data_IF_310983169322
#
_entry.id   IF_310983169322
#
_cell.length_a   1.000
_cell.length_b   1.000
_cell.length_c   1.000
_cell.angle_alpha   90.00
_cell.angle_beta   90.00
_cell.angle_gamma   90.00
#
_symmetry.space_group_name_H-M   'P 1'
#
loop_
_entity.id
_entity.type
_entity.pdbx_description
1 polymer ?
#
# COMPACT_ATOMS: atom_id res chain seq x y z
N UNK A 1 7.81 -15.87 -9.49
CA UNK A 1 7.88 -15.14 -9.84
C UNK A 1 6.28 -14.15 -9.80
N UNK A 2 5.55 -14.45 -10.47
CA UNK A 2 4.20 -13.99 -11.30
C UNK A 2 3.15 -13.57 -10.01
N UNK A 3 3.21 -13.81 -8.78
CA UNK A 3 2.80 -13.49 -7.71
C UNK A 3 3.34 -12.07 -6.75
N UNK A 4 4.62 -12.04 -6.85
CA UNK A 4 5.49 -10.50 -6.29
C UNK A 4 5.27 -9.70 -7.15
N UNK A 5 5.43 -9.95 -8.28
CA UNK A 5 4.78 -8.84 -9.04
C UNK A 5 3.50 -7.97 -9.22
N UNK A 6 2.38 -9.37 -9.10
CA UNK A 6 0.86 -8.72 -9.04
C UNK A 6 0.93 -8.10 -7.69
N UNK A 7 1.49 -8.73 -6.56
CA UNK A 7 1.47 -7.99 -5.33
C UNK A 7 1.95 -6.45 -5.17
N UNK A 8 2.93 -6.40 -5.90
CA UNK A 8 3.61 -4.85 -6.23
C UNK A 8 2.54 -4.05 -7.01
N UNK A 9 2.34 -4.70 -8.23
CA UNK A 9 1.71 -3.56 -9.08
C UNK A 9 -0.20 -3.02 -8.16
N UNK A 10 -0.76 -4.38 -6.68
CA UNK A 10 -1.71 -4.07 -6.36
C UNK A 10 -1.12 -2.72 -5.36
N UNK A 11 -0.64 -2.48 -4.65
CA UNK A 11 -0.10 -1.99 -3.62
C UNK A 11 0.71 -0.62 -4.62
N UNK A 12 1.23 -0.05 -5.81
CA UNK A 12 0.87 0.80 -6.29
C UNK A 12 -0.16 1.12 -7.01
N UNK A 13 -1.54 0.50 -7.16
CA UNK A 13 -3.01 0.49 -7.59
C UNK A 13 -3.31 1.49 -6.35
N UNK A 14 -2.75 0.52 -5.18
CA UNK A 14 -3.30 1.43 -3.80
C UNK A 14 -3.19 2.64 -3.82
N UNK A 15 -1.76 2.84 -3.70
CA UNK A 15 -1.27 4.30 -3.43
C UNK A 15 -1.58 4.98 -4.39
N UNK A 16 -1.90 4.86 -5.88
CA UNK A 16 -2.17 6.26 -6.62
C UNK A 16 -3.29 6.64 -6.75
N UNK A 17 -4.17 5.70 -5.91
CA UNK A 17 -5.26 6.60 -6.03
C UNK A 17 -5.99 6.99 -4.68
N UNK A 18 -5.05 7.27 -3.93
CA UNK A 18 -5.20 7.78 -2.46
C UNK A 18 -5.19 9.16 -2.63
N UNK A 19 -4.35 10.05 -3.42
CA UNK A 19 -4.16 11.27 -4.05
C UNK A 19 -5.46 12.05 -4.26
N UNK A 20 -6.37 10.89 -4.91
CA UNK A 20 -7.56 11.33 -5.96
C UNK A 20 -9.27 11.24 -5.43
N UNK A 21 -10.16 11.32 -6.00
CA UNK A 21 -11.60 10.81 -5.51
C UNK A 21 -11.53 9.48 -5.62
N UNK A 22 -10.83 8.37 -5.65
CA UNK A 22 -10.61 7.01 -5.92
C UNK A 22 -10.37 6.44 -4.36
N UNK A 23 -10.69 6.81 -3.51
CA UNK A 23 -10.60 6.38 -2.08
C UNK A 23 -11.40 4.97 -1.89
N UNK A 24 -12.65 4.84 -2.66
CA UNK A 24 -13.34 3.61 -2.29
C UNK A 24 -13.25 2.44 -3.47
N UNK A 25 -12.02 3.17 -4.39
CA UNK A 25 -11.34 1.77 -4.92
C UNK A 25 -10.23 1.60 -4.43
N UNK A 26 -9.58 2.14 -4.06
CA UNK A 26 -8.49 1.95 -2.63
C UNK A 26 -8.72 1.09 -2.03
N UNK A 27 -10.13 1.27 -0.92
CA UNK A 27 -10.29 0.56 -0.10
C UNK A 27 -10.72 -0.52 -0.29
N UNK A 28 -11.46 -0.99 -1.49
CA UNK A 28 -11.52 -2.09 -1.95
C UNK A 28 -10.79 -3.13 -2.39
N UNK A 29 -9.58 -2.39 -2.41
CA UNK A 29 -8.03 -3.45 -2.32
C UNK A 29 -7.83 -3.99 -0.73
N UNK A 30 -8.37 -3.64 -0.08
CA UNK A 30 -8.28 -4.69 1.21
C UNK A 30 -8.74 -5.75 1.13
N UNK A 31 -8.55 -6.47 2.28
CA UNK A 31 -9.58 -7.73 2.95
C UNK A 31 -10.39 -7.19 3.38
N UNK A 32 -11.75 -8.08 2.41
CA UNK A 32 -13.14 -7.12 2.77
C UNK A 32 -13.69 -6.07 2.46
N UNK A 33 -12.68 -5.40 1.84
CA UNK A 33 -13.16 -4.17 0.57
C UNK A 33 -12.99 -3.25 1.70
N UNK A 34 -12.55 -3.14 2.77
CA UNK A 34 -12.33 -1.83 2.92
C UNK A 34 -10.87 -1.90 4.36
N UNK A 35 -10.19 -1.02 4.63
CA UNK A 35 -9.51 -0.99 5.34
C UNK A 35 -9.76 -1.41 7.10
N UNK A 36 -8.88 -1.82 7.95
CA UNK A 36 -9.20 -2.25 9.47
C UNK A 36 -9.03 -0.35 9.86
N UNK A 37 -10.27 -0.53 11.40
CA UNK A 37 -10.72 0.82 11.71
C UNK A 37 -9.30 1.17 12.05
N UNK A 38 -8.56 1.56 12.85
CA UNK A 38 -7.24 2.31 12.70
C UNK A 38 -6.11 1.52 11.84
N UNK A 39 -6.52 2.06 10.49
CA UNK A 39 -5.14 1.21 9.47
C UNK A 39 -3.51 1.84 9.77
N UNK A 40 -2.72 1.09 9.76
CA UNK A 40 -1.58 2.23 10.08
C UNK A 40 -0.85 2.34 9.18
N UNK A 41 -1.65 2.91 8.23
CA UNK A 41 -1.23 4.08 6.97
C UNK A 41 -2.04 4.87 7.45
N UNK A 42 -3.00 5.04 8.24
CA UNK A 42 -4.06 6.42 8.51
C UNK A 42 -3.34 7.67 8.32
N UNK A 43 -1.92 7.39 9.37
CA UNK A 43 -0.98 8.68 8.73
C UNK A 43 -0.78 9.39 6.86
N UNK A 44 -1.23 8.71 5.94
CA UNK A 44 -1.34 8.93 5.02
C UNK A 44 -2.39 9.48 4.42
N UNK A 45 -3.31 7.91 5.29
CA UNK A 45 -4.82 8.86 4.73
C UNK A 45 -5.73 10.12 4.76
N UNK A 46 -4.63 10.74 6.25
CA UNK A 46 -4.93 11.73 6.99
C UNK A 46 -4.51 12.99 6.38
N UNK A 47 -3.57 13.00 5.09
CA UNK A 47 -3.10 13.78 4.58
C UNK A 47 -3.79 14.20 3.47
N UNK A 48 -4.41 15.88 4.08
CA UNK A 48 -5.16 16.52 3.21
C UNK A 48 -4.06 17.28 2.21
N UNK A 49 -4.92 17.89 1.32
CA UNK A 49 -4.11 18.91 0.35
C UNK A 49 -2.98 18.43 -0.34
N UNK A 50 -2.90 17.07 -0.88
CA UNK A 50 -1.91 16.23 -1.66
C UNK A 50 -1.81 17.34 -2.81
N UNK A 51 -0.93 17.93 -3.31
CA UNK A 51 -0.35 18.09 -4.63
C UNK A 51 -0.05 17.25 -5.45
N UNK A 52 1.09 16.28 -5.37
CA UNK A 52 1.58 15.17 -5.85
C UNK A 52 2.23 14.16 -4.65
N UNK A 53 2.30 13.32 -5.29
CA UNK A 53 2.45 11.49 -4.73
C UNK A 53 3.61 10.76 -5.25
N UNK A 54 5.03 10.77 -4.67
CA UNK A 54 6.01 9.66 -5.62
C UNK A 54 5.89 8.70 -4.51
N UNK A 55 5.96 7.47 -5.57
CA UNK A 55 5.70 6.10 -4.73
C UNK A 55 7.04 5.48 -5.12
N UNK A 56 7.79 4.93 -4.25
CA UNK A 56 9.19 4.48 -4.48
C UNK A 56 9.13 3.04 -4.03
N UNK A 57 8.51 2.05 -4.89
CA UNK A 57 8.52 0.41 -3.91
C UNK A 57 10.32 -0.16 -4.02
N UNK A 58 10.27 -0.61 -3.24
CA UNK A 58 11.43 -1.41 -3.55
C UNK A 58 11.14 -3.15 -3.59
N UNK A 59 11.41 -3.84 -4.11
CA UNK A 59 11.12 -5.67 -4.72
C UNK A 59 10.36 -6.04 -3.49
N UNK A 60 9.38 -6.77 -3.97
CA UNK A 60 8.39 -7.65 -2.59
C UNK A 60 9.02 -8.56 -2.62
N UNK A 61 9.02 -8.80 -1.56
CA UNK A 61 9.23 -9.92 -1.24
C UNK A 61 8.78 -11.06 -0.26
N UNK A 62 8.88 -12.87 -0.01
CA UNK A 62 8.09 -13.40 -0.01
C UNK A 62 8.21 -13.45 1.29
N UNK A 63 6.88 -13.43 2.51
CA UNK A 63 7.34 -13.98 3.81
C UNK A 63 7.24 -15.03 4.38
N UNK A 64 6.52 -15.81 3.39
CA UNK A 64 6.37 -17.57 3.65
C UNK A 64 7.00 -17.81 2.19
N UNK A 65 7.65 -18.78 2.11
CA UNK A 65 8.50 -19.13 0.80
C UNK A 65 7.70 -20.74 0.24
N UNK A 66 6.32 -20.75 0.91
CA UNK A 66 6.23 -22.21 0.23
C UNK A 66 5.32 -21.91 -1.13
N UNK A 67 5.01 -22.51 -1.95
CA UNK A 67 4.10 -22.31 -3.20
C UNK A 67 2.67 -23.02 -2.85
N UNK A 68 1.59 -22.64 -3.16
CA UNK A 68 1.57 -21.06 -3.67
C UNK A 68 2.08 -19.70 -2.76
N UNK A 69 2.53 -18.74 -2.76
CA UNK A 69 2.86 -17.51 -2.24
C UNK A 69 1.38 -17.10 -1.47
N UNK A 70 1.53 -16.97 -0.01
CA UNK A 70 0.71 -16.98 0.82
C UNK A 70 0.54 -15.54 1.43
N UNK A 71 1.81 -15.19 1.72
CA UNK A 71 2.11 -14.04 2.18
C UNK A 71 3.48 -13.39 1.74
N UNK A 72 2.99 -12.08 1.21
CA UNK A 72 4.23 -11.08 0.68
C UNK A 72 4.51 -9.87 0.95
N UNK A 73 5.36 -8.98 1.39
CA UNK A 73 5.32 -8.03 1.61
C UNK A 73 6.33 -7.09 0.73
N UNK A 74 5.75 -5.93 0.71
CA UNK A 74 6.01 -4.51 -0.36
C UNK A 74 6.40 -3.44 0.48
N UNK A 75 8.07 -3.06 0.85
CA UNK A 75 8.27 -2.35 1.33
C UNK A 75 7.79 -0.69 -0.08
N UNK A 76 7.99 0.25 0.91
CA UNK A 76 7.55 1.52 0.12
C UNK A 76 8.56 2.19 1.23
N UNK A 77 8.66 4.09 0.10
CA UNK A 77 8.91 5.04 0.30
C UNK A 77 8.02 5.97 -0.17
N UNK A 78 7.47 7.02 0.09
CA UNK A 78 6.51 7.90 -0.52
C UNK A 78 6.83 9.10 -0.04
N UNK A 79 6.99 10.01 -1.04
CA UNK A 79 7.29 11.31 -0.90
C UNK A 79 5.85 12.38 -1.17
N UNK A 80 5.25 13.05 -0.32
CA UNK A 80 3.87 13.34 -0.53
C UNK A 80 4.12 15.16 -0.28
N UNK A 81 4.41 15.25 -1.79
CA UNK A 81 3.92 17.27 -1.76
C UNK A 81 2.32 17.63 -1.50
N UNK A 82 2.77 18.56 -0.25
CA UNK A 82 1.12 19.22 0.07
C UNK A 82 1.38 20.62 -0.39
N UNK A 83 0.43 21.45 -0.13
CA UNK A 83 0.19 22.92 -0.30
C UNK A 83 1.26 23.39 1.36
N UNK A 84 0.99 23.04 2.17
CA UNK A 84 2.03 23.02 3.15
C UNK A 84 3.51 22.74 3.63
N UNK A 85 3.71 21.73 2.75
CA UNK A 85 5.19 21.21 2.61
C UNK A 85 5.45 20.04 1.79
N UNK A 86 6.37 19.53 2.10
CA UNK A 86 6.54 17.82 1.84
C UNK A 86 6.81 16.99 3.15
N UNK A 87 6.27 16.02 3.26
CA UNK A 87 6.43 14.95 3.82
C UNK A 87 7.52 13.60 3.00
N UNK A 88 8.06 12.88 3.97
CA UNK A 88 8.20 11.33 3.54
C UNK A 88 7.64 10.41 4.63
N UNK A 89 7.01 9.07 4.36
CA UNK A 89 6.50 8.34 4.41
C UNK A 89 7.23 7.04 4.22
N UNK A 90 7.91 6.11 5.67
CA UNK A 90 8.30 4.78 5.08
C UNK A 90 7.77 3.88 5.29
N UNK A 91 7.42 2.52 4.88
CA UNK A 91 6.38 1.69 5.38
C UNK A 91 6.31 0.23 4.61
N UNK A 92 5.80 -0.28 4.80
CA UNK A 92 5.82 -1.54 3.93
C UNK A 92 4.32 -2.04 4.21
N UNK A 93 3.67 -2.66 2.94
CA UNK A 93 2.34 -3.15 2.68
C UNK A 93 2.51 -4.70 2.71
N UNK A 94 1.77 -5.46 3.11
CA UNK A 94 1.43 -7.44 3.02
C UNK A 94 0.36 -7.33 2.91
N UNK A 95 0.47 -8.08 1.49
CA UNK A 95 -0.66 -9.21 1.04
C UNK A 95 -0.64 -10.22 1.04
N UNK A 96 -1.45 -10.72 0.83
CA UNK A 96 -2.55 -11.85 0.55
C UNK A 96 -3.34 -12.29 -0.59
N UNK A 97 -3.09 -13.14 -1.43
CA UNK A 97 -4.18 -14.01 -2.33
C UNK A 97 -5.34 -14.00 -2.32
N UNK A 98 -6.37 -12.94 -2.89
CA UNK A 98 -7.51 -13.28 -2.83
C UNK A 98 -8.11 -14.73 -3.22
N UNK A 99 -8.97 -15.01 -2.07
CA UNK A 99 -9.71 -16.27 -2.43
C UNK A 99 -10.17 -16.62 -3.73
N UNK A 100 -9.81 -17.71 -4.18
CA UNK A 100 -10.96 -17.83 -5.59
C UNK A 100 -10.20 -17.23 -6.79
N UNK A 101 -8.90 -16.21 -6.45
CA UNK A 101 -8.59 -15.41 -7.89
C UNK A 101 -6.81 -15.24 -7.78
N UNK A 102 -6.55 -14.81 -8.92
CA UNK A 102 -5.01 -14.43 -8.97
C UNK A 102 -4.71 -12.86 -8.21
N UNK A 103 -5.58 -12.42 -7.99
CA UNK A 103 -5.68 -11.42 -7.71
C UNK A 103 -5.04 -10.94 -5.84
N UNK A 104 -4.35 -10.04 -5.12
CA UNK A 104 -4.00 -9.57 -4.22
C UNK A 104 -5.14 -8.64 -3.22
N UNK A 105 -4.60 -8.91 -1.81
CA UNK A 105 -5.70 -8.03 -1.50
C UNK A 105 -4.61 -7.42 -0.36
N UNK A 106 -4.67 -5.76 0.28
CA UNK A 106 -3.88 -5.81 1.15
C UNK A 106 -4.36 -6.22 2.85
N UNK A 107 -3.87 -6.89 3.37
CA UNK A 107 -4.46 -7.10 5.08
C UNK A 107 -3.42 -6.61 5.97
N UNK A 108 -2.56 -5.71 6.20
CA UNK A 108 -1.86 -4.97 6.64
C UNK A 108 -0.82 -4.13 6.05
N UNK A 109 -0.72 -3.01 6.68
CA UNK A 109 0.65 -1.85 6.10
C UNK A 109 1.40 -1.53 8.26
N UNK A 110 2.53 -0.63 7.23
CA UNK A 110 2.90 -0.08 8.14
C UNK A 110 3.34 0.88 8.03
N UNK A 111 3.39 2.57 8.33
CA UNK A 111 3.79 3.48 7.41
C UNK A 111 3.83 4.91 8.45
N UNK A 112 5.17 5.05 8.34
CA UNK A 112 5.43 5.89 9.25
C UNK A 112 6.30 7.09 8.91
N UNK A 113 5.96 8.35 9.38
CA UNK A 113 6.59 9.55 9.31
C UNK A 113 7.79 9.65 8.88
N UNK A 114 9.13 9.74 8.07
CA UNK A 114 10.33 10.09 8.41
C UNK A 114 10.61 11.35 8.83
N UNK A 115 11.20 11.38 10.48
CA UNK A 115 11.34 12.97 10.77
C UNK A 115 13.50 12.88 10.07
N UNK A 116 12.83 14.25 9.47
CA UNK A 116 14.19 15.00 8.76
C UNK A 116 14.44 16.12 9.61
#
# INVERSE_FOLDING_TARGET
>A
MAGLTAAGSTVQRYLGALPGAARTQADALWVGGRPPPVPDDAALRAIGGIVSMRILNDPPRSLDPRQPLQRVEVPVRILVRTTSGSQQLNGTYRLQPRPGGDDWEIYSATLQPVLR
#
